data_IF_844967186020
#
_entry.id   IF_844967186020
#
_cell.length_a   1.000
_cell.length_b   1.000
_cell.length_c   1.000
_cell.angle_alpha   90.00
_cell.angle_beta   90.00
_cell.angle_gamma   90.00
#
_symmetry.space_group_name_H-M   'P 1'
#
loop_
_entity.id
_entity.type
_entity.pdbx_description
1 polymer ?
#
# COMPACT_ATOMS: atom_id res chain seq x y z
N UNK A 1 -25.32 -4.50 4.57
CA UNK A 1 -25.76 -6.63 3.61
C UNK A 1 -25.68 -6.17 2.55
N UNK A 2 -24.77 -7.34 1.44
CA UNK A 2 -24.89 -7.52 0.17
C UNK A 2 -25.52 -7.55 -0.73
N UNK A 3 -26.47 -6.73 -1.54
CA UNK A 3 -26.97 -7.14 -2.44
C UNK A 3 -27.10 -8.39 -3.20
N UNK A 4 -27.96 -9.70 -2.93
CA UNK A 4 -28.11 -11.12 -3.10
C UNK A 4 -27.92 -11.10 -4.84
N UNK A 5 -28.64 -10.01 -5.51
CA UNK A 5 -28.73 -10.28 -7.02
C UNK A 5 -26.81 -9.65 -7.61
N UNK A 6 -26.58 -8.91 -7.13
CA UNK A 6 -24.98 -8.41 -7.06
C UNK A 6 -24.17 -9.37 -6.67
N UNK A 7 -24.31 -10.10 -5.75
CA UNK A 7 -23.41 -11.54 -5.26
C UNK A 7 -23.73 -12.55 -6.65
N UNK A 8 -24.74 -13.04 -6.64
CA UNK A 8 -24.86 -14.19 -7.41
C UNK A 8 -24.50 -13.27 -8.60
N UNK A 9 -24.30 -12.37 -9.42
CA UNK A 9 -23.63 -11.46 -10.69
C UNK A 9 -21.98 -11.84 -10.52
N UNK A 10 -21.19 -11.63 -9.13
CA UNK A 10 -20.30 -11.60 -9.13
C UNK A 10 -19.67 -12.97 -9.05
N UNK A 11 -20.43 -13.87 -8.56
CA UNK A 11 -19.91 -15.43 -8.71
C UNK A 11 -20.15 -15.74 -10.20
N UNK A 12 -20.87 -15.66 -10.76
CA UNK A 12 -21.17 -16.04 -12.28
C UNK A 12 -20.22 -15.81 -12.84
N UNK A 13 -19.57 -14.45 -12.82
CA UNK A 13 -18.20 -13.48 -13.93
C UNK A 13 -17.10 -14.84 -13.26
N UNK A 14 -16.95 -15.02 -11.85
CA UNK A 14 -15.89 -15.75 -11.34
C UNK A 14 -16.20 -17.23 -11.91
N UNK A 15 -17.18 -17.84 -12.06
CA UNK A 15 -17.20 -19.30 -12.88
C UNK A 15 -17.23 -19.32 -14.09
N UNK A 16 -16.76 -17.64 -15.13
CA UNK A 16 -16.57 -17.72 -16.57
C UNK A 16 -17.23 -16.94 -17.34
N UNK A 17 -18.40 -16.61 -16.46
CA UNK A 17 -19.77 -15.76 -17.44
C UNK A 17 -18.85 -14.14 -17.62
N UNK A 18 -17.80 -13.87 -18.30
CA UNK A 18 -17.21 -12.47 -18.01
C UNK A 18 -17.25 -11.32 -19.06
N UNK A 19 -18.50 -11.92 -19.59
CA UNK A 19 -19.06 -10.77 -20.10
C UNK A 19 -19.45 -9.49 -19.79
N UNK A 20 -19.33 -8.97 -18.25
CA UNK A 20 -20.37 -8.52 -17.73
C UNK A 20 -19.09 -7.83 -16.76
N UNK A 21 -19.34 -6.61 -16.75
CA UNK A 21 -18.85 -5.61 -15.58
C UNK A 21 -19.67 -5.48 -14.59
N UNK A 22 -18.43 -5.52 -13.30
CA UNK A 22 -19.31 -5.40 -11.74
C UNK A 22 -18.95 -4.22 -11.54
N UNK A 23 -19.44 -3.49 -12.33
CA UNK A 23 -19.43 -1.78 -11.42
C UNK A 23 -20.15 -1.41 -11.06
N UNK A 24 -19.93 -0.40 -9.90
CA UNK A 24 -21.02 -0.04 -9.13
C UNK A 24 -21.76 -0.80 -7.85
N UNK A 25 -21.61 -2.14 -8.07
CA UNK A 25 -22.44 -3.19 -7.01
C UNK A 25 -22.08 -3.30 -5.93
N UNK A 26 -23.06 -3.54 -4.83
CA UNK A 26 -23.07 -3.32 -3.63
C UNK A 26 -22.59 -5.11 -2.88
N UNK A 27 -21.21 -5.41 -2.81
CA UNK A 27 -20.85 -6.72 -2.27
C UNK A 27 -20.21 -6.32 -1.08
N UNK A 28 -20.82 -5.42 -0.13
CA UNK A 28 -20.12 -5.54 0.92
C UNK A 28 -20.73 -6.41 2.12
N UNK A 29 -19.70 -6.72 2.98
CA UNK A 29 -19.82 -7.86 3.99
C UNK A 29 -19.80 -9.60 3.05
N UNK A 30 -20.00 -9.67 1.86
CA UNK A 30 -20.39 -10.57 1.17
C UNK A 30 -18.79 -11.66 1.22
N UNK A 31 -19.33 -12.77 1.41
CA UNK A 31 -18.12 -14.02 1.43
C UNK A 31 -17.52 -14.37 -0.24
N UNK A 32 -16.83 -13.94 -0.99
CA UNK A 32 -16.44 -14.37 -1.90
C UNK A 32 -15.29 -14.85 -2.41
N UNK A 33 -14.91 -15.68 -0.55
CA UNK A 33 -13.54 -16.07 -1.11
C UNK A 33 -13.14 -17.11 -2.39
N UNK A 34 -11.86 -16.83 -2.55
CA UNK A 34 -11.18 -18.59 -3.69
C UNK A 34 -11.80 -18.13 -4.99
N UNK A 35 -12.79 -16.68 -5.45
CA UNK A 35 -13.37 -16.20 -6.17
C UNK A 35 -12.25 -16.00 -7.16
N UNK A 36 -12.18 -16.05 -8.90
CA UNK A 36 -11.47 -15.04 -9.47
C UNK A 36 -12.08 -13.82 -10.17
N UNK A 37 -11.56 -12.82 -9.90
CA UNK A 37 -11.94 -11.55 -10.63
C UNK A 37 -11.24 -10.93 -11.34
N UNK A 38 -9.73 -11.74 -11.46
CA UNK A 38 -8.96 -11.10 -12.84
C UNK A 38 -9.35 -10.40 -14.02
N UNK A 39 -8.97 -9.05 -14.14
CA UNK A 39 -9.30 -8.19 -15.47
C UNK A 39 -10.80 -8.03 -15.16
N UNK A 40 -11.29 -8.51 -14.01
CA UNK A 40 -12.89 -7.97 -13.66
C UNK A 40 -12.72 -6.23 -13.51
N UNK A 41 -13.69 -5.43 -14.40
CA UNK A 41 -14.38 -3.91 -13.95
C UNK A 41 -15.16 -3.71 -13.16
N UNK A 42 -14.20 -3.04 -11.79
CA UNK A 42 -15.02 -3.41 -11.08
C UNK A 42 -14.74 -1.76 -10.75
N UNK A 43 -15.01 -0.80 -10.95
CA UNK A 43 -14.98 0.52 -10.86
C UNK A 43 -16.39 1.00 -9.98
N UNK A 44 -15.76 1.82 -8.52
CA UNK A 44 -16.81 2.16 -7.81
C UNK A 44 -17.94 0.92 -7.21
N UNK A 45 -17.48 -0.41 -6.90
CA UNK A 45 -17.81 -1.41 -6.55
C UNK A 45 -17.45 -1.46 -5.13
N UNK A 46 -18.76 -1.43 -4.22
CA UNK A 46 -18.94 -1.53 -2.87
C UNK A 46 -18.35 -3.24 -2.41
N UNK A 47 -17.03 -3.09 -1.87
CA UNK A 47 -16.71 -4.12 -1.40
C UNK A 47 -15.97 -4.26 0.36
N UNK A 48 -16.55 -3.32 1.01
CA UNK A 48 -16.63 -2.97 2.30
C UNK A 48 -16.83 -4.21 3.12
N UNK A 49 -15.82 -4.62 3.76
CA UNK A 49 -16.12 -5.41 5.08
C UNK A 49 -16.42 -6.96 4.38
N UNK A 50 -16.23 -7.00 3.18
CA UNK A 50 -16.30 -8.08 2.56
C UNK A 50 -15.38 -9.77 2.63
N UNK A 51 -15.27 -10.51 2.80
CA UNK A 51 -14.18 -11.74 2.65
C UNK A 51 -14.07 -12.49 1.38
N UNK A 52 -12.59 -12.07 1.12
CA UNK A 52 -12.48 -12.05 0.27
C UNK A 52 -10.74 -12.76 0.04
N UNK A 53 -10.83 -13.75 0.95
CA UNK A 53 -9.21 -14.31 0.98
C UNK A 53 -8.98 -15.30 0.25
N UNK A 54 -7.99 -15.46 -0.50
CA UNK A 54 -7.20 -16.03 -1.95
C UNK A 54 -8.01 -15.57 -3.13
N UNK A 55 -8.90 -14.53 -3.18
CA UNK A 55 -9.26 -13.99 -4.55
C UNK A 55 -8.19 -13.69 -5.04
N UNK A 56 -8.53 -13.81 -6.34
CA UNK A 56 -7.85 -12.86 -7.41
C UNK A 56 -8.32 -11.95 -8.24
N UNK A 57 -7.44 -10.66 -7.99
CA UNK A 57 -7.89 -9.70 -8.77
C UNK A 57 -6.75 -9.31 -9.99
N UNK A 58 -6.13 -10.17 -10.34
CA UNK A 58 -4.91 -10.22 -11.32
C UNK A 58 -5.34 -9.06 -12.38
N UNK A 59 -4.33 -8.10 -12.75
CA UNK A 59 -4.59 -7.21 -13.95
C UNK A 59 -6.09 -6.39 -14.09
N UNK A 60 -6.97 -6.62 -12.56
CA UNK A 60 -8.29 -5.83 -12.37
C UNK A 60 -8.44 -4.14 -12.30
N UNK A 61 -9.00 -3.78 -13.27
CA UNK A 61 -9.45 -2.38 -13.43
C UNK A 61 -10.45 -2.02 -12.15
N UNK A 62 -9.77 -1.60 -10.68
CA UNK A 62 -11.07 -0.70 -9.73
C UNK A 62 -10.62 0.05 -9.14
N UNK A 63 -10.54 1.18 -10.12
CA UNK A 63 -10.52 2.98 -9.74
C UNK A 63 -11.78 3.04 -8.24
N UNK A 64 -11.17 3.71 -7.67
CA UNK A 64 -12.29 4.14 -6.57
C UNK A 64 -13.25 2.67 -5.71
N UNK A 65 -12.60 1.97 -6.06
CA UNK A 65 -13.22 0.36 -5.46
C UNK A 65 -13.77 0.54 -4.08
N UNK A 66 -14.29 -0.18 -2.85
CA UNK A 66 -13.89 0.82 -1.63
C UNK A 66 -13.55 -0.90 -1.42
N UNK A 67 -12.85 -1.31 -0.28
CA UNK A 67 -12.35 -2.50 0.03
C UNK A 67 -12.03 -1.89 1.34
N UNK A 68 -12.50 -0.81 2.04
CA UNK A 68 -12.77 -0.75 3.49
C UNK A 68 -13.10 -1.62 4.40
N UNK A 69 -12.13 -2.26 5.45
CA UNK A 69 -12.49 -3.35 6.19
C UNK A 69 -12.46 -5.08 5.69
N UNK A 70 -11.97 -4.75 4.64
CA UNK A 70 -12.55 -6.26 4.13
C UNK A 70 -11.04 -7.20 4.17
N UNK A 71 -11.06 -8.44 3.91
CA UNK A 71 -10.21 -9.62 4.36
C UNK A 71 -9.29 -10.00 3.10
N UNK A 72 -9.10 -9.43 2.56
CA UNK A 72 -7.84 -10.07 1.17
C UNK A 72 -6.70 -10.98 1.33
N UNK A 73 -6.75 -11.52 3.17
CA UNK A 73 -5.45 -11.98 3.23
C UNK A 73 -5.18 -13.11 1.92
N UNK A 74 -4.30 -13.35 2.04
CA UNK A 74 -3.41 -14.24 0.75
C UNK A 74 -3.87 -13.92 -0.50
N UNK A 75 -4.82 -13.00 -0.78
CA UNK A 75 -5.09 -12.30 -2.39
C UNK A 75 -4.09 -11.88 -3.45
N UNK A 76 -4.29 -12.36 -4.35
CA UNK A 76 -3.69 -12.38 -6.03
C UNK A 76 -4.39 -10.55 -6.60
N UNK A 77 -3.43 -9.16 -5.96
CA UNK A 77 -3.74 -8.44 -6.80
C UNK A 77 -2.48 -7.65 -7.62
N UNK A 78 -2.04 -9.05 -8.71
CA UNK A 78 -0.26 -8.63 -9.06
C UNK A 78 -1.35 -7.76 -10.40
N UNK A 79 -0.88 -6.48 -10.47
CA UNK A 79 -1.00 -5.67 -11.28
C UNK A 79 -2.08 -5.16 -11.71
N UNK A 80 -2.99 -4.75 -10.50
CA UNK A 80 -4.26 -4.51 -10.02
C UNK A 80 -4.12 -2.86 -10.37
N UNK A 81 -5.45 -2.27 -11.22
CA UNK A 81 -5.72 -1.11 -11.01
C UNK A 81 -6.30 -0.26 -10.02
N UNK A 82 -6.17 -0.07 -8.90
CA UNK A 82 -6.20 0.28 -8.07
C UNK A 82 -6.20 1.89 -7.52
N UNK A 83 -6.15 2.67 -8.83
CA UNK A 83 -5.78 3.95 -7.92
C UNK A 83 -6.83 4.89 -7.33
N UNK A 84 -7.15 5.39 -6.01
CA UNK A 84 -7.79 6.02 -5.37
C UNK A 84 -8.78 4.99 -4.30
N UNK A 85 -8.39 3.60 -4.78
CA UNK A 85 -9.06 2.81 -3.97
C UNK A 85 -8.96 2.48 -2.59
N UNK A 86 -10.50 2.70 -1.91
CA UNK A 86 -10.33 2.39 -0.38
C UNK A 86 -9.91 1.09 0.43
N UNK A 87 -8.87 1.47 0.66
CA UNK A 87 -8.21 -0.06 1.79
C UNK A 87 -8.37 0.18 3.61
N UNK A 88 -8.67 1.26 4.08
CA UNK A 88 -8.73 1.62 5.20
C UNK A 88 -9.10 0.30 5.88
N UNK A 89 -8.02 0.36 7.01
CA UNK A 89 -8.40 -1.10 7.62
C UNK A 89 -8.49 -2.21 7.56
N UNK A 90 -8.02 -2.20 5.74
CA UNK A 90 -8.31 -3.91 5.43
C UNK A 90 -6.98 -4.58 5.81
N UNK A 91 -7.55 -6.00 5.79
CA UNK A 91 -6.36 -7.04 5.73
C UNK A 91 -5.59 -7.12 4.60
N UNK A 92 -4.35 -7.14 4.13
CA UNK A 92 -3.83 -8.00 2.97
C UNK A 92 -2.22 -8.25 3.43
N UNK A 93 -2.87 -9.32 4.42
CA UNK A 93 -2.13 -9.96 5.03
C UNK A 93 -1.91 -11.17 4.03
N UNK A 94 0.04 -11.20 3.80
CA UNK A 94 0.53 -12.01 2.71
C UNK A 94 0.28 -11.67 1.27
N UNK A 95 -0.58 -10.51 0.73
CA UNK A 95 -1.34 -10.53 -0.38
C UNK A 95 0.00 -10.49 -1.67
N UNK A 96 -0.28 -11.03 -2.36
CA UNK A 96 0.94 -10.21 -3.81
C UNK A 96 -0.14 -8.98 -4.43
N UNK A 97 0.64 -7.70 -4.53
CA UNK A 97 0.57 -6.64 -5.01
C UNK A 97 1.42 -6.52 -5.72
N UNK A 98 2.02 -7.16 -6.43
CA UNK A 98 3.13 -6.56 -7.60
C UNK A 98 3.25 -5.65 -8.55
N UNK A 99 4.05 -4.81 -8.64
CA UNK A 99 3.49 -4.27 -9.96
C UNK A 99 1.82 -3.50 -9.91
N UNK A 100 0.81 -3.48 -8.60
CA UNK A 100 -0.09 -2.96 -8.58
C UNK A 100 -0.36 -1.39 -8.81
N UNK A 101 -1.22 -0.54 -9.25
CA UNK A 101 -1.34 0.63 -9.23
C UNK A 101 -1.96 1.26 -7.65
N UNK A 102 -1.58 1.68 -6.59
CA UNK A 102 -1.63 2.13 -5.47
C UNK A 102 -2.24 3.42 -5.16
N UNK A 103 -1.64 4.51 -6.59
CA UNK A 103 -1.37 5.76 -6.20
C UNK A 103 -2.56 6.58 -5.83
N UNK A 104 -2.40 7.39 -4.47
CA UNK A 104 -3.62 8.06 -3.97
C UNK A 104 -4.73 7.34 -3.32
N UNK A 105 -4.45 5.88 -2.87
CA UNK A 105 -5.37 4.98 -2.08
C UNK A 105 -4.99 5.74 -0.98
N UNK A 106 -6.41 4.92 -0.51
CA UNK A 106 -6.26 5.12 1.49
C UNK A 106 -6.12 3.59 1.97
N UNK A 107 -5.06 3.46 2.41
CA UNK A 107 -4.70 2.39 3.41
C UNK A 107 -4.42 2.70 4.84
N UNK A 108 -5.14 3.64 5.28
CA UNK A 108 -5.01 4.01 6.36
C UNK A 108 -5.65 2.84 7.51
N UNK A 109 -4.55 2.70 8.15
CA UNK A 109 -4.76 1.64 9.49
C UNK A 109 -4.84 -0.14 8.47
N UNK A 110 -4.68 0.15 7.51
CA UNK A 110 -4.56 -1.57 6.60
C UNK A 110 -3.23 -2.38 7.52
N UNK A 111 -3.64 -3.46 6.86
CA UNK A 111 -2.63 -4.58 7.41
C UNK A 111 -2.22 -5.27 6.40
N UNK A 112 -0.74 -5.09 5.80
CA UNK A 112 -0.05 -5.14 5.09
C UNK A 112 0.93 -6.30 5.29
N UNK A 113 0.69 -6.58 6.48
CA UNK A 113 1.85 -7.41 7.32
C UNK A 113 2.20 -8.79 5.94
N UNK A 114 3.87 -8.76 5.78
CA UNK A 114 4.05 -9.99 5.26
C UNK A 114 3.99 -9.62 3.31
N UNK A 115 2.30 -8.33 3.05
CA UNK A 115 2.82 -8.73 1.60
C UNK A 115 3.98 -8.56 0.74
N UNK A 116 3.74 -8.94 -0.68
CA UNK A 116 4.79 -8.58 -1.69
C UNK A 116 3.98 -7.39 -2.67
N UNK A 117 4.97 -5.98 -2.37
CA UNK A 117 4.28 -4.59 -2.97
C UNK A 117 5.83 -4.69 -3.77
N UNK A 118 6.69 -5.84 -4.36
CA UNK A 118 7.38 -4.93 -4.92
C UNK A 118 7.24 -4.58 -6.69
N UNK A 119 7.83 -3.65 -6.90
CA UNK A 119 7.26 -2.72 -7.68
C UNK A 119 5.62 -2.20 -7.60
N UNK A 120 5.00 -1.98 -6.65
CA UNK A 120 3.79 -1.04 -6.92
C UNK A 120 3.98 0.32 -6.71
N UNK A 121 3.12 0.82 -7.33
CA UNK A 121 2.88 2.38 -7.16
C UNK A 121 2.37 3.01 -6.22
N UNK A 122 2.94 3.55 -4.85
CA UNK A 122 1.81 3.86 -3.68
C UNK A 122 2.30 5.38 -3.52
N UNK A 123 2.56 6.21 -4.76
CA UNK A 123 3.00 7.64 -4.67
C UNK A 123 1.28 7.94 -4.12
N UNK A 124 1.77 9.39 -3.61
CA UNK A 124 0.20 9.71 -2.66
C UNK A 124 -0.33 9.09 -1.82
N UNK A 125 -0.37 7.88 -1.49
CA UNK A 125 -1.16 7.13 -1.13
C UNK A 125 -1.09 7.48 0.57
N UNK A 126 -2.24 7.39 1.42
CA UNK A 126 -2.85 7.65 2.83
C UNK A 126 -2.08 6.22 3.32
N UNK A 127 -1.42 6.06 4.43
CA UNK A 127 -0.69 4.79 4.97
C UNK A 127 -0.49 5.03 6.47
N UNK A 128 -1.47 6.34 7.02
CA UNK A 128 -0.97 6.47 8.12
C UNK A 128 -1.47 4.87 8.71
N UNK A 129 -1.05 4.83 9.98
CA UNK A 129 -0.84 3.53 11.10
C UNK A 129 -0.96 2.01 10.26
N UNK A 130 -0.84 2.16 9.46
CA UNK A 130 -0.52 0.71 8.53
C UNK A 130 0.48 0.35 9.01
N UNK A 131 -0.04 -1.14 8.84
CA UNK A 131 1.23 -2.44 9.31
C UNK A 131 1.66 -2.87 8.36
N UNK A 132 3.08 -2.63 7.45
CA UNK A 132 3.97 -3.25 6.79
C UNK A 132 5.09 -4.43 7.25
N UNK A 133 4.98 -5.05 8.44
CA UNK A 133 5.65 -5.69 9.17
C UNK A 133 6.29 -6.67 8.24
N UNK A 134 7.63 -6.88 7.83
CA UNK A 134 8.03 -8.00 6.98
C UNK A 134 6.95 -8.10 5.51
N UNK A 135 6.90 -6.76 5.11
CA UNK A 135 6.37 -6.33 3.59
C UNK A 135 7.66 -6.53 2.58
N UNK A 136 7.29 -6.56 1.38
CA UNK A 136 9.03 -6.92 0.70
C UNK A 136 8.20 -4.88 -0.48
N UNK A 137 8.69 -4.20 -0.28
CA UNK A 137 8.91 -3.14 -0.63
C UNK A 137 10.05 -2.96 -2.14
N UNK A 138 11.11 -4.18 -2.59
CA UNK A 138 12.00 -3.60 -3.56
C UNK A 138 11.35 -2.99 -4.61
N UNK A 139 11.49 -1.86 -4.87
CA UNK A 139 11.71 -0.77 -6.19
C UNK A 139 10.03 -0.34 -6.08
N UNK A 140 9.06 -0.53 -5.20
CA UNK A 140 7.92 0.16 -4.58
C UNK A 140 7.98 1.63 -4.84
N UNK A 141 7.47 2.39 -5.85
CA UNK A 141 7.69 4.37 -5.49
C UNK A 141 6.32 4.09 -4.52
N UNK A 142 7.42 5.39 -3.72
CA UNK A 142 7.13 5.69 -2.50
C UNK A 142 6.85 7.25 -2.38
N UNK A 143 6.74 8.08 -3.45
CA UNK A 143 6.33 9.55 -3.61
C UNK A 143 5.67 9.96 -3.01
N UNK A 144 6.15 10.79 -1.63
CA UNK A 144 4.66 11.56 -0.87
C UNK A 144 4.09 10.51 -0.34
N UNK A 145 4.19 9.59 -0.08
CA UNK A 145 3.42 8.71 0.28
C UNK A 145 3.05 9.25 2.07
N UNK A 146 2.35 9.50 2.91
CA UNK A 146 1.70 9.42 4.10
C UNK A 146 2.18 7.82 4.95
N UNK A 147 3.18 8.05 5.52
CA UNK A 147 3.49 7.48 6.59
C UNK A 147 3.39 7.04 8.15
N UNK A 148 2.73 8.08 8.31
CA UNK A 148 2.64 8.73 9.74
C UNK A 148 2.36 7.49 10.59
N UNK A 149 2.97 7.24 11.78
CA UNK A 149 3.19 6.08 12.62
C UNK A 149 2.48 4.87 12.12
N UNK A 150 3.06 4.29 10.68
CA UNK A 150 2.83 3.33 10.50
C UNK A 150 4.29 2.63 10.87
N UNK A 151 3.66 0.80 10.71
CA UNK A 151 5.08 -0.08 11.26
C UNK A 151 5.65 -0.37 9.81
N UNK A 152 7.23 -0.20 9.20
CA UNK A 152 7.80 -1.05 8.53
C UNK A 152 8.96 -1.77 8.77
N UNK A 153 8.87 -2.30 10.23
CA UNK A 153 9.96 -3.13 10.73
C UNK A 153 10.29 -4.11 9.83
N UNK A 154 11.11 -5.08 9.90
CA UNK A 154 11.66 -5.79 8.88
C UNK A 154 10.80 -5.95 7.75
N UNK A 155 10.91 -4.42 6.82
CA UNK A 155 10.68 -4.52 5.44
C UNK A 155 12.31 -4.12 4.95
N UNK A 156 12.59 -4.44 3.09
CA UNK A 156 13.15 -3.69 2.62
C UNK A 156 12.76 -2.67 2.12
N UNK A 157 12.27 -1.69 3.11
CA UNK A 157 12.61 -0.30 2.42
C UNK A 157 13.47 0.23 1.91
N UNK A 158 14.77 0.06 1.74
CA UNK A 158 15.71 0.79 1.74
C UNK A 158 16.14 0.44 -0.18
N UNK A 159 15.60 -0.52 -0.26
CA UNK A 159 15.20 -1.03 -1.40
C UNK A 159 13.98 -0.67 -2.52
N UNK A 160 13.47 0.44 -1.45
CA UNK A 160 12.40 0.93 -2.68
C UNK A 160 12.41 2.38 -2.90
N UNK A 161 11.58 3.22 -4.24
CA UNK A 161 12.14 4.11 -4.50
C UNK A 161 11.33 5.84 -3.75
N UNK A 162 11.84 6.45 -4.45
CA UNK A 162 11.64 7.99 -4.40
C UNK A 162 11.06 8.57 -2.74
N UNK A 163 11.78 7.54 -1.52
CA UNK A 163 11.50 7.49 -0.14
C UNK A 163 11.45 8.58 0.48
N UNK A 164 12.71 9.48 -0.07
CA UNK A 164 13.20 11.06 0.74
C UNK A 164 11.71 11.89 0.67
N UNK A 165 10.85 11.91 -0.22
CA UNK A 165 9.86 12.46 -0.53
C UNK A 165 8.77 12.00 0.72
N UNK A 166 8.79 10.96 1.37
CA UNK A 166 7.76 9.81 2.09
C UNK A 166 7.55 11.03 3.54
N UNK A 167 6.22 11.16 4.52
CA UNK A 167 6.53 11.33 5.97
C UNK A 167 6.21 10.36 6.29
N UNK A 168 7.14 10.08 7.61
CA UNK A 168 7.58 9.07 8.47
C UNK A 168 7.50 10.05 9.96
N UNK A 169 6.28 10.67 10.43
CA UNK A 169 6.23 11.44 11.59
C UNK A 169 5.93 9.75 12.66
N UNK A 170 6.49 9.41 13.53
CA UNK A 170 5.97 8.59 14.36
C UNK A 170 5.85 7.12 13.87
N UNK A 171 6.77 6.79 12.44
CA UNK A 171 6.98 5.80 11.67
C UNK A 171 7.48 4.61 12.76
N UNK A 172 7.26 3.66 13.04
CA UNK A 172 8.77 2.69 13.03
C UNK A 172 9.79 1.89 11.99
N UNK A 173 10.23 2.14 12.50
CA UNK A 173 11.29 1.77 10.73
C UNK A 173 12.43 0.72 10.97
N UNK A 174 12.39 0.18 9.87
CA UNK A 174 13.47 -0.77 9.91
C UNK A 174 14.73 -0.98 10.66
N UNK A 175 15.31 -2.22 11.29
CA UNK A 175 16.67 -1.52 12.07
C UNK A 175 17.72 -1.27 11.05
N UNK A 176 18.72 -0.01 11.67
CA UNK A 176 19.38 0.80 10.77
C UNK A 176 18.97 1.56 9.95
N UNK A 177 17.86 1.48 9.77
CA UNK A 177 17.52 2.47 8.66
C UNK A 177 17.04 4.52 9.48
N UNK A 178 17.89 4.95 8.74
CA UNK A 178 17.53 6.54 8.86
C UNK A 178 17.05 7.59 7.60
N UNK A 179 16.12 7.52 7.89
CA UNK A 179 15.17 8.62 6.31
C UNK A 179 15.89 10.16 6.33
N UNK A 180 16.67 10.20 4.75
CA UNK A 180 16.88 11.16 4.51
C UNK A 180 16.74 12.35 5.07
N UNK A 181 15.39 12.82 5.27
CA UNK A 181 14.81 14.09 5.56
C UNK A 181 14.27 14.09 7.23
N UNK A 182 15.42 12.92 8.25
CA UNK A 182 15.68 12.78 9.62
C UNK A 182 16.01 14.11 10.45
N UNK A 183 14.98 15.10 11.33
CA UNK A 183 15.52 16.37 12.08
C UNK A 183 16.43 16.04 12.48
N UNK A 184 16.90 15.02 13.17
CA UNK A 184 17.92 14.47 14.04
C UNK A 184 19.46 14.78 13.11
N UNK A 185 19.12 13.88 11.98
CA UNK A 185 20.35 14.01 10.61
C UNK A 185 20.99 15.89 10.94
N UNK A 186 19.89 16.26 10.63
CA UNK A 186 20.01 17.74 10.25
C UNK A 186 20.62 18.36 11.70
N UNK A 187 21.07 18.02 12.69
CA UNK A 187 21.28 18.50 14.11
C UNK A 187 23.30 18.11 13.78
N UNK A 188 23.05 16.60 13.76
CA UNK A 188 24.45 16.13 13.22
C UNK A 188 25.42 16.88 11.91
N UNK A 189 24.85 17.22 11.18
CA UNK A 189 25.18 17.84 9.96
C UNK A 189 25.58 18.83 10.31
N UNK A 190 24.75 20.22 10.80
CA UNK A 190 25.34 21.25 11.63
C UNK A 190 26.46 21.26 12.68
N UNK A 191 26.44 20.33 13.56
CA UNK A 191 27.38 19.86 14.27
C UNK A 191 29.02 19.88 13.59
N UNK A 192 29.05 19.01 12.64
CA UNK A 192 30.07 18.56 11.80
C UNK A 192 30.90 19.45 10.74
N UNK A 193 29.98 20.73 10.45
CA UNK A 193 30.81 22.18 9.77
C UNK A 193 31.08 23.18 10.93
N UNK A 194 30.48 22.95 11.75
CA UNK A 194 31.00 23.80 12.39
C UNK A 194 32.78 23.63 13.55
N UNK A 195 33.13 22.91 13.82
CA UNK A 195 34.71 23.00 14.09
C UNK A 195 35.56 22.66 13.22
N UNK A 196 35.60 22.11 11.64
CA UNK A 196 36.59 22.11 11.22
C UNK A 196 36.76 23.86 10.07
N UNK A 197 36.43 25.14 10.33
CA UNK A 197 36.78 26.58 10.17
C UNK A 197 37.80 27.28 11.31
N UNK A 198 38.19 26.64 12.37
CA UNK A 198 39.37 27.38 13.45
C UNK A 198 40.84 27.16 13.29
N UNK A 199 41.48 26.42 12.18
CA UNK A 199 42.64 25.77 11.73
C UNK A 199 43.37 25.73 10.73
N UNK A 200 43.28 26.94 10.10
CA UNK A 200 43.52 27.29 9.21
C UNK A 200 43.78 29.16 8.64
N UNK A 201 44.06 29.77 9.89
CA UNK A 201 44.32 30.88 9.46
C UNK A 201 45.86 31.05 10.86
N UNK A 202 46.87 30.37 10.39
CA UNK A 202 47.81 31.12 11.28
C UNK A 202 49.04 30.83 10.21
N UNK A 203 49.61 31.62 9.35
CA UNK A 203 50.49 31.84 8.78
C UNK A 203 50.47 33.62 8.68
N UNK A 204 51.82 34.33 9.70
CA UNK A 204 52.29 35.82 8.98
C UNK A 204 52.56 36.40 10.23
N UNK A 205 53.88 36.23 10.56
CA UNK A 205 55.15 36.93 10.76
C UNK A 205 56.04 36.51 11.24
#
# INVERSE_FOLDING_TARGET
MANLEHVALARRYAAGERDRRLEMLDLSDADLSDLDFSEAWLRDTDLSGAILHRCRFVAAPMPGVNLSRADLSGADLHGAIAAGAIFSGAKLVGANLRAADLYGADLTQADLSRADLTQADLSLAQAGQAIFVGARLTRAILFRINLTAADLRDTDLEQAENVSSAIFEQALLPAGYEPVNNPRRARFAKGFFGEKKKRWWGWGK
#
